data_IF_470000941113
#
_entry.id   IF_470000941113
#
_cell.length_a   1.000
_cell.length_b   1.000
_cell.length_c   1.000
_cell.angle_alpha   90.00
_cell.angle_beta   90.00
_cell.angle_gamma   90.00
#
_symmetry.space_group_name_H-M   'P 1'
#
loop_
_entity.id
_entity.type
_entity.pdbx_description
1 polymer ?
#
# COMPACT_ATOMS: atom_id res chain seq x y z
N UNK A 1 -18.01 0.00 4.02
CA UNK A 1 -16.89 0.13 3.72
C UNK A 1 -16.26 1.08 5.42
N UNK A 2 -15.17 0.25 5.30
CA UNK A 2 -14.51 0.68 6.69
C UNK A 2 -12.92 0.21 6.60
N UNK A 3 -12.50 0.11 5.73
CA UNK A 3 -11.28 -0.53 5.65
C UNK A 3 -9.75 0.67 5.90
N UNK A 4 -10.14 1.58 4.93
CA UNK A 4 -8.91 2.41 5.27
C UNK A 4 -8.37 3.78 5.69
N UNK A 5 -9.93 4.29 6.30
CA UNK A 5 -9.60 5.58 7.23
C UNK A 5 -9.45 4.39 8.72
N UNK A 6 -9.71 3.51 9.27
CA UNK A 6 -8.94 2.78 10.07
C UNK A 6 -7.40 2.95 9.61
N UNK A 7 -6.79 2.45 8.55
CA UNK A 7 -5.20 2.18 7.86
C UNK A 7 -4.68 3.31 8.48
N UNK A 8 -5.45 4.67 8.06
CA UNK A 8 -4.66 5.86 8.21
C UNK A 8 -4.15 6.25 9.58
N UNK A 9 -5.67 6.26 10.48
CA UNK A 9 -6.14 6.40 11.85
C UNK A 9 -4.72 5.48 13.08
N UNK A 10 -4.41 3.93 12.65
CA UNK A 10 -4.24 2.87 13.33
C UNK A 10 -2.74 2.29 13.11
N UNK A 11 -2.33 2.70 11.84
CA UNK A 11 -1.15 2.69 11.36
C UNK A 11 -0.73 0.91 11.52
N UNK A 12 -2.16 0.36 11.07
CA UNK A 12 -2.31 -1.12 11.03
C UNK A 12 -1.47 -1.32 9.27
N UNK A 13 -1.02 -2.24 8.83
CA UNK A 13 -0.33 -2.66 8.22
C UNK A 13 -1.08 -3.98 7.64
N UNK A 14 -1.88 -3.65 6.02
CA UNK A 14 -3.01 -4.42 5.57
C UNK A 14 -2.53 -4.94 4.26
N UNK A 15 -2.42 -6.38 4.43
CA UNK A 15 -1.87 -7.04 3.10
C UNK A 15 -2.77 -7.35 2.12
N UNK A 16 -2.86 -6.76 1.00
CA UNK A 16 -3.87 -7.08 0.10
C UNK A 16 -2.92 -7.56 -1.56
N UNK A 17 -3.92 -8.66 -1.81
CA UNK A 17 -4.07 -9.51 -3.08
C UNK A 17 -4.70 -8.96 -3.70
N UNK A 18 -4.09 -8.54 -5.30
CA UNK A 18 -4.51 -8.03 -6.36
C UNK A 18 -5.09 -8.91 -6.99
N UNK A 19 -6.34 -8.49 -7.93
CA UNK A 19 -7.93 -9.63 -8.34
C UNK A 19 -7.33 -9.79 -9.86
N UNK A 20 -6.15 -8.85 -10.41
CA UNK A 20 -5.66 -8.86 -11.86
C UNK A 20 -4.03 -8.43 -12.08
N UNK A 21 -3.21 -8.80 -12.95
CA UNK A 21 -2.19 -7.86 -13.30
C UNK A 21 -2.06 -6.34 -13.37
N UNK A 22 -1.64 -5.76 -12.60
CA UNK A 22 -1.56 -4.19 -12.49
C UNK A 22 -0.43 -3.64 -12.09
N UNK A 23 -0.03 -2.15 -12.11
CA UNK A 23 0.26 -1.36 -11.11
C UNK A 23 0.48 -1.19 -10.24
N UNK A 24 1.50 -1.14 -9.01
CA UNK A 24 1.07 -0.46 -7.89
C UNK A 24 0.70 1.27 -7.69
N UNK A 25 1.03 1.44 -8.43
CA UNK A 25 0.06 2.98 -8.39
C UNK A 25 -1.82 2.98 -8.90
N UNK A 26 -1.78 1.70 -10.01
CA UNK A 26 -3.34 1.54 -10.57
C UNK A 26 -4.29 0.94 -9.09
N UNK A 27 -3.46 0.16 -8.14
CA UNK A 27 -3.76 -0.44 -7.16
C UNK A 27 -4.28 0.78 -5.98
N UNK A 28 -3.34 1.42 -5.69
CA UNK A 28 -3.10 3.24 -4.96
C UNK A 28 -4.44 3.56 -5.37
N UNK A 29 -4.66 4.18 -6.87
CA UNK A 29 -5.47 4.54 -7.16
C UNK A 29 -7.23 3.87 -7.16
N UNK A 30 -7.21 2.59 -7.41
CA UNK A 30 -8.45 1.77 -6.58
C UNK A 30 -8.98 2.12 -5.23
N UNK A 31 -7.68 1.98 -4.66
CA UNK A 31 -7.95 2.16 -2.91
C UNK A 31 -7.80 3.42 -3.02
N UNK A 32 -8.03 4.87 -3.49
CA UNK A 32 -7.89 5.90 -2.69
C UNK A 32 -6.86 6.66 -2.53
N UNK A 33 -5.67 6.07 -2.61
CA UNK A 33 -4.47 6.54 -1.92
C UNK A 33 -3.32 7.10 -2.35
N UNK A 34 -3.74 7.48 -3.57
CA UNK A 34 -2.79 8.58 -4.25
C UNK A 34 -2.91 9.97 -3.90
N UNK A 35 -1.29 9.83 -4.03
CA UNK A 35 -0.52 11.37 -3.88
C UNK A 35 -0.63 10.94 -1.96
N UNK A 36 -0.73 9.90 -1.04
CA UNK A 36 -0.60 9.89 0.10
C UNK A 36 1.17 9.35 0.28
N UNK A 37 1.96 9.26 0.93
CA UNK A 37 3.46 9.41 1.43
C UNK A 37 3.35 7.87 2.07
N UNK A 38 3.14 6.82 1.40
CA UNK A 38 3.11 5.34 2.25
C UNK A 38 4.46 4.84 1.89
N UNK A 39 5.29 3.37 2.56
CA UNK A 39 6.12 2.45 1.88
C UNK A 39 5.48 1.24 1.29
N UNK A 40 5.76 1.21 0.14
CA UNK A 40 4.95 -0.02 -0.36
C UNK A 40 5.86 -1.44 -0.60
N UNK A 41 5.42 -2.59 0.09
CA UNK A 41 6.40 -3.48 -0.22
C UNK A 41 6.04 -4.56 -0.89
N UNK A 42 6.22 -5.08 -2.01
CA UNK A 42 5.80 -6.19 -2.61
C UNK A 42 6.50 -7.44 -2.34
N UNK A 43 5.98 -8.64 -1.73
CA UNK A 43 6.89 -9.35 -1.82
C UNK A 43 7.90 -8.96 -0.72
N UNK A 44 7.43 -8.88 0.23
CA UNK A 44 8.57 -7.89 1.33
C UNK A 44 9.35 -7.04 0.91
N UNK A 45 9.67 -6.69 -0.55
CA UNK A 45 10.97 -5.42 -1.18
C UNK A 45 9.98 -4.22 -1.61
N UNK A 46 11.06 -3.21 -0.88
CA UNK A 46 10.35 -1.81 -1.57
C UNK A 46 9.94 -2.03 -3.04
N UNK A 47 9.07 -0.89 -3.08
CA UNK A 47 8.02 -1.20 -4.52
C UNK A 47 7.98 0.37 -4.87
N UNK A 48 7.84 0.31 -6.15
CA UNK A 48 7.26 2.35 -6.10
C UNK A 48 6.02 2.04 -7.14
N UNK A 49 5.64 3.08 -7.62
CA UNK A 49 4.21 3.21 -8.36
C UNK A 49 4.36 2.50 -9.86
N UNK A 50 5.51 2.02 -10.50
CA UNK A 50 5.41 1.54 -11.60
C UNK A 50 5.53 0.19 -11.75
N UNK A 51 5.40 -0.43 -9.90
CA UNK A 51 6.14 -1.84 -10.10
C UNK A 51 4.50 -2.50 -10.72
N UNK A 52 5.07 -3.72 -11.50
CA UNK A 52 4.02 -4.36 -11.87
C UNK A 52 3.79 -5.87 -10.54
N UNK A 53 2.27 -5.66 -10.18
CA UNK A 53 1.84 -6.96 -9.44
C UNK A 53 0.81 -7.72 -10.08
N UNK A 54 0.62 -8.98 -9.01
CA UNK A 54 -0.10 -10.09 -9.95
C UNK A 54 -1.10 -10.73 -8.66
N UNK A 55 -1.87 -11.41 -9.21
CA UNK A 55 -2.59 -12.14 -8.28
C UNK A 55 -1.62 -13.14 -6.68
N UNK A 56 -0.77 -13.29 -6.99
CA UNK A 56 0.29 -14.15 -6.40
C UNK A 56 1.35 -13.85 -5.91
N UNK A 57 1.04 -11.94 -5.98
CA UNK A 57 1.85 -10.81 -5.27
C UNK A 57 0.81 -10.57 -3.63
N UNK A 58 2.34 -10.53 -2.82
CA UNK A 58 1.97 -9.70 -1.29
C UNK A 58 2.01 -8.60 -1.57
N UNK A 59 0.91 -7.79 -1.48
CA UNK A 59 1.38 -5.90 -0.94
C UNK A 59 1.34 -5.79 0.25
N UNK A 60 2.04 -5.02 0.78
CA UNK A 60 1.78 -4.57 1.69
C UNK A 60 2.09 -2.77 1.98
N UNK A 61 1.18 -1.99 2.35
CA UNK A 61 1.15 -1.03 2.27
C UNK A 61 1.72 -0.61 4.07
N UNK A 62 2.61 0.35 4.16
CA UNK A 62 2.90 1.00 5.30
C UNK A 62 3.05 2.27 5.61
N UNK A 63 1.77 3.22 6.29
CA UNK A 63 1.86 4.61 6.60
C UNK A 63 3.26 5.00 7.25
N UNK A 64 3.64 6.24 6.25
CA UNK A 64 4.66 7.08 7.07
C UNK A 64 4.78 7.66 8.10
N UNK A 65 4.89 6.63 9.22
CA UNK A 65 5.43 6.99 10.27
C UNK A 65 7.19 7.94 10.02
N UNK A 66 6.72 9.12 9.97
CA UNK A 66 7.91 10.03 10.83
C UNK A 66 8.35 10.02 11.80
N UNK A 67 9.34 8.51 12.28
CA UNK A 67 10.24 8.43 13.07
C UNK A 67 11.00 9.13 13.47
N UNK A 68 9.92 10.72 14.73
CA UNK A 68 10.99 12.12 15.41
C UNK A 68 10.26 12.61 15.08
N UNK A 69 9.64 13.08 16.38
CA UNK A 69 9.10 14.08 16.91
C UNK A 69 9.51 13.55 18.69
N UNK A 70 10.92 14.29 18.91
CA UNK A 70 11.28 14.12 19.96
C UNK A 70 9.96 15.17 20.80
#
# INVERSE_FOLDING_TARGET
MRQIADLLETGIIETITPEREMSVGDLLKELNLEGKYFGILVDGKKADEDTVIDKDSSITILPHIAGGLN
#
